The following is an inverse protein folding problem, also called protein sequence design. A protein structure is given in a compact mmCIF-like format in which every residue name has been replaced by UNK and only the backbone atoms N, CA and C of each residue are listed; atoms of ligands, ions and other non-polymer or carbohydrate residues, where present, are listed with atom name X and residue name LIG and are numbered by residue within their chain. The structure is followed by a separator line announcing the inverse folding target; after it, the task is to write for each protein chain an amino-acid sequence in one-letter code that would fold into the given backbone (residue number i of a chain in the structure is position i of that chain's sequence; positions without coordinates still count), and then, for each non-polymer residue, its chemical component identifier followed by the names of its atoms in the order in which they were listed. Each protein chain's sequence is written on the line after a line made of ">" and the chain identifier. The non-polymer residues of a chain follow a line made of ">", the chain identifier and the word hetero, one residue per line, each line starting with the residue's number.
data_IF_630733847721
#
_entry.id   IF_630733847721
#
_cell.length_a   1.000
_cell.length_b   1.000
_cell.length_c   1.000
_cell.angle_alpha   90.00
_cell.angle_beta   90.00
_cell.angle_gamma   90.00
#
_symmetry.space_group_name_H-M   'P 1'
#
loop_
_entity.id
_entity.type
_entity.pdbx_description
1 polymer ?
#
# COMPACT_ATOMS: atom_id res chain seq x y z
N UNK A 1 -16.15 -4.59 -4.42
CA UNK A 1 -16.08 -3.48 -5.12
C UNK A 1 -15.57 -3.98 -6.34
N UNK A 2 -14.30 -4.15 -6.89
CA UNK A 2 -13.84 -4.91 -8.49
C UNK A 2 -15.02 -5.83 -9.14
N UNK A 3 -16.22 -6.61 -8.44
CA UNK A 3 -16.69 -7.32 -9.28
C UNK A 3 -17.86 -6.40 -9.56
N UNK A 4 -18.21 -5.67 -8.58
CA UNK A 4 -19.30 -4.52 -9.02
C UNK A 4 -18.85 -3.85 -10.41
N UNK A 5 -17.34 -3.49 -10.36
CA UNK A 5 -16.68 -2.63 -11.68
C UNK A 5 -16.78 -3.42 -12.50
N UNK A 6 -16.53 -4.79 -12.97
CA UNK A 6 -16.72 -5.94 -13.72
C UNK A 6 -18.33 -6.08 -14.52
N UNK A 7 -19.33 -6.02 -12.87
CA UNK A 7 -20.81 -5.73 -13.88
C UNK A 7 -21.43 -4.60 -14.20
N UNK A 8 -20.45 -3.39 -14.58
CA UNK A 8 -20.47 -2.15 -15.33
C UNK A 8 -20.64 -1.10 -14.82
N UNK A 9 -20.36 -1.26 -12.96
CA UNK A 9 -20.35 -0.11 -12.14
C UNK A 9 -19.07 1.05 -12.84
N UNK A 10 -19.37 2.12 -12.87
CA UNK A 10 -18.54 3.02 -12.90
C UNK A 10 -18.05 3.85 -12.50
N UNK A 11 -18.66 4.08 -11.47
CA UNK A 11 -17.58 4.79 -10.22
C UNK A 11 -18.60 4.36 -9.07
N UNK A 12 -17.98 3.69 -8.17
CA UNK A 12 -18.37 3.91 -7.11
C UNK A 12 -17.53 3.54 -6.04
N UNK A 13 -18.26 3.99 -4.96
CA UNK A 13 -17.37 4.03 -3.40
C UNK A 13 -18.18 3.35 -2.02
N UNK A 14 -17.77 3.37 -0.57
CA UNK A 14 -17.90 2.33 0.28
C UNK A 14 -17.42 2.86 1.45
N UNK A 15 -18.00 2.98 2.93
CA UNK A 15 -17.32 3.38 3.57
C UNK A 15 -18.10 2.34 4.67
N UNK A 16 -17.11 1.88 5.44
CA UNK A 16 -17.18 0.07 6.40
C UNK A 16 -16.33 -0.21 7.04
N UNK A 17 -16.56 -1.11 7.84
CA UNK A 17 -16.15 -1.93 8.37
C UNK A 17 -14.83 -3.00 7.79
N UNK A 18 -13.41 -3.20 8.23
CA UNK A 18 -12.79 -3.84 7.44
C UNK A 18 -12.19 -4.58 8.58
N UNK A 19 -11.39 -5.94 8.47
CA UNK A 19 -11.09 -6.61 9.66
C UNK A 19 -9.54 -7.18 9.37
N UNK A 20 -8.94 -7.17 9.97
CA UNK A 20 -7.46 -7.54 9.81
C UNK A 20 -7.02 -8.49 11.15
N UNK A 21 -6.75 -9.69 11.20
CA UNK A 21 -6.42 -10.48 12.51
C UNK A 21 -5.27 -10.42 12.53
N UNK A 22 -5.09 -9.89 13.85
CA UNK A 22 -3.84 -10.03 14.30
C UNK A 22 -2.61 -8.56 14.44
N UNK A 23 -3.47 -7.73 13.62
CA UNK A 23 -3.17 -6.13 13.85
C UNK A 23 -3.68 -5.27 14.76
N UNK A 24 -3.03 -5.29 16.04
CA UNK A 24 -3.19 -4.27 17.30
C UNK A 24 -1.90 -3.19 17.51
N UNK A 25 -2.27 -2.09 18.06
CA UNK A 25 -1.56 -1.32 18.31
C UNK A 25 -1.53 0.11 17.88
N UNK A 26 -0.66 0.81 18.32
CA UNK A 26 -0.68 2.93 18.21
C UNK A 26 -1.60 3.47 17.17
N UNK A 27 -1.15 2.31 16.31
CA UNK A 27 -1.89 2.50 14.48
C UNK A 27 -3.05 1.57 13.75
N UNK A 28 -2.96 0.59 14.45
CA UNK A 28 -3.87 -0.45 14.19
C UNK A 28 -4.92 -0.93 15.20
N UNK A 29 -6.29 -1.15 14.23
CA UNK A 29 -6.81 -1.80 15.50
C UNK A 29 -7.55 -3.24 14.70
N UNK A 30 -8.10 -4.35 15.20
CA UNK A 30 -8.36 -5.32 14.56
C UNK A 30 -9.81 -5.32 13.24
N UNK A 31 -10.73 -4.26 14.11
CA UNK A 31 -11.47 -4.07 13.33
C UNK A 31 -11.52 -2.66 13.17
N UNK A 32 -11.89 -2.08 11.83
CA UNK A 32 -11.58 -0.55 11.70
C UNK A 32 -12.44 -0.15 10.43
N UNK A 33 -12.27 1.16 9.98
CA UNK A 33 -13.36 1.81 9.06
C UNK A 33 -12.58 1.94 7.62
N UNK A 34 -12.73 1.54 6.87
CA UNK A 34 -12.35 1.82 5.32
C UNK A 34 -13.28 2.63 4.44
N UNK A 35 -12.98 3.29 3.72
CA UNK A 35 -13.19 4.21 3.03
C UNK A 35 -12.56 3.29 1.62
N UNK A 36 -12.94 2.87 0.31
CA UNK A 36 -12.85 1.65 -0.53
C UNK A 36 -13.45 2.74 -1.74
N UNK A 37 -12.99 3.11 -3.29
CA UNK A 37 -13.44 3.34 -4.63
C UNK A 37 -12.78 2.85 -5.74
N UNK A 38 -13.64 3.26 -6.65
CA UNK A 38 -12.73 2.63 -7.75
C UNK A 38 -13.97 3.64 -8.84
N UNK A 39 -12.55 3.81 -9.73
CA UNK A 39 -13.61 4.78 -11.10
C UNK A 39 -12.65 4.18 -12.21
N UNK A 40 -13.76 3.78 -13.05
CA UNK A 40 -13.41 3.23 -14.55
C UNK A 40 -12.87 4.70 -15.54
N UNK A 41 -11.78 3.89 -15.96
CA UNK A 41 -10.90 4.92 -16.94
C UNK A 41 -9.96 5.89 -16.55
N UNK A 42 -9.87 5.94 -14.93
CA UNK A 42 -9.01 6.19 -14.25
C UNK A 42 -7.24 5.38 -14.36
N UNK A 43 -6.35 6.06 -14.66
CA UNK A 43 -5.29 5.44 -14.62
C UNK A 43 -4.56 5.85 -13.26
N UNK A 44 -3.13 5.54 -12.94
CA UNK A 44 -2.64 6.04 -11.56
C UNK A 44 -2.80 6.81 -11.66
N UNK A 45 -2.45 8.28 -12.52
CA UNK A 45 -2.43 9.80 -12.25
C UNK A 45 -3.64 10.24 -11.79
N UNK A 46 -4.49 10.07 -12.49
CA UNK A 46 -6.24 10.65 -12.18
C UNK A 46 -6.51 9.79 -11.01
N UNK A 47 -5.86 8.34 -10.25
CA UNK A 47 -6.21 8.03 -8.74
C UNK A 47 -5.66 8.80 -7.97
N UNK A 48 -4.21 8.93 -7.90
CA UNK A 48 -3.54 9.91 -7.00
C UNK A 48 -3.73 11.15 -7.32
N UNK A 49 -4.82 12.12 -8.42
CA UNK A 49 -4.83 13.10 -8.44
C UNK A 49 -6.53 13.28 -7.27
N UNK A 50 -6.97 12.41 -7.98
CA UNK A 50 -8.30 11.93 -6.87
C UNK A 50 -7.94 12.15 -5.14
N UNK A 51 -7.11 11.37 -5.09
CA UNK A 51 -6.77 10.96 -3.60
C UNK A 51 -5.88 12.05 -3.14
N UNK A 52 -5.52 12.93 -3.60
CA UNK A 52 -4.45 14.40 -2.96
C UNK A 52 -5.60 15.30 -2.86
N UNK A 53 -6.85 15.49 -3.89
CA UNK A 53 -7.32 16.31 -4.12
C UNK A 53 -8.45 16.18 -2.48
N UNK A 54 -8.95 15.01 -2.40
CA UNK A 54 -9.80 14.02 -1.28
C UNK A 54 -9.30 14.57 0.02
N UNK A 55 -7.59 14.37 0.34
CA UNK A 55 -7.02 14.35 1.41
C UNK A 55 -6.61 16.24 1.40
N UNK A 56 -6.08 16.76 0.53
CA UNK A 56 -5.92 18.45 0.81
C UNK A 56 -7.05 19.25 1.12
N UNK A 57 -8.82 18.61 1.04
CA UNK A 57 -9.89 19.05 1.55
C UNK A 57 -10.07 18.77 2.71
N UNK A 58 -9.98 17.92 3.08
CA UNK A 58 -10.00 17.18 4.91
C UNK A 58 -9.16 17.84 5.74
N UNK A 59 -7.99 17.32 5.53
CA UNK A 59 -6.78 18.43 6.12
C UNK A 59 -6.56 19.71 5.92
N UNK A 60 -7.51 20.35 5.42
CA UNK A 60 -7.14 21.95 4.89
C UNK A 60 -6.36 22.22 4.68
N UNK A 61 -5.58 21.49 3.43
CA UNK A 61 -3.91 22.15 2.93
C UNK A 61 -4.03 22.20 1.64
N UNK A 62 -2.79 23.27 0.91
CA UNK A 62 -2.84 23.34 -0.05
C UNK A 62 -2.39 22.55 -1.28
N UNK A 63 -1.61 21.44 -0.70
CA UNK A 63 -0.30 20.99 -1.41
C UNK A 63 -0.52 19.86 -1.14
N UNK A 64 -0.10 18.33 -2.08
CA UNK A 64 0.21 16.85 -1.99
C UNK A 64 1.02 16.54 -2.79
N UNK A 65 2.30 16.57 -2.23
CA UNK A 65 3.38 15.97 -2.74
C UNK A 65 3.28 14.68 -3.30
N UNK A 66 4.00 14.83 -4.77
CA UNK A 66 4.04 13.61 -5.73
C UNK A 66 5.63 12.89 -5.59
N UNK A 67 6.32 11.50 -4.89
CA UNK A 67 7.37 10.99 -5.26
C UNK A 67 7.89 9.74 -5.79
N UNK A 68 8.40 9.80 -6.69
CA UNK A 68 8.22 7.94 -6.64
C UNK A 68 9.15 7.12 -5.67
N UNK A 69 9.08 6.14 -5.60
CA UNK A 69 9.58 4.97 -4.47
C UNK A 69 11.27 5.36 -4.66
N UNK A 70 11.56 4.87 -5.71
CA UNK A 70 13.01 5.36 -6.15
C UNK A 70 13.22 6.37 -5.71
N UNK A 71 13.10 7.82 -6.04
CA UNK A 71 13.17 9.43 -5.53
C UNK A 71 13.24 9.21 -4.26
N UNK A 72 12.45 8.69 -3.26
CA UNK A 72 11.98 8.34 -1.42
C UNK A 72 13.23 7.86 -1.60
N UNK A 73 13.60 7.01 -1.77
CA UNK A 73 14.81 6.04 -1.21
C UNK A 73 16.35 6.68 -1.86
N UNK A 74 16.24 7.31 -2.70
CA UNK A 74 17.56 8.05 -2.83
C UNK A 74 17.65 8.97 -2.07
N UNK A 75 16.68 9.54 -1.49
CA UNK A 75 16.84 11.37 -0.83
C UNK A 75 16.84 10.74 0.85
N UNK A 76 16.43 9.33 1.40
CA UNK A 76 16.45 9.59 2.63
C UNK A 76 17.26 8.03 2.94
N UNK A 77 17.73 7.19 2.13
CA UNK A 77 18.53 6.41 2.13
C UNK A 77 20.15 6.15 1.34
N UNK A 78 20.05 7.30 0.33
CA UNK A 78 20.99 7.65 -0.73
C UNK A 78 21.23 6.17 -1.46
N UNK A 79 20.57 5.14 -2.15
CA UNK A 79 20.47 4.00 -3.05
C UNK A 79 19.32 4.62 -3.58
N UNK A 80 19.91 3.94 -5.37
CA UNK A 80 18.68 3.29 -5.80
C UNK A 80 18.06 1.84 -5.47
N UNK A 81 17.08 1.73 -5.04
CA UNK A 81 16.47 1.02 -4.28
C UNK A 81 15.90 -0.46 -5.30
N UNK A 82 15.55 0.22 -6.67
CA UNK A 82 15.15 -0.60 -7.44
C UNK A 82 16.15 -1.25 -8.41
N UNK A 83 17.51 -0.69 -8.57
CA UNK A 83 18.66 -1.66 -9.21
C UNK A 83 19.39 -2.41 -7.87
N UNK A 84 19.57 -1.89 -6.61
CA UNK A 84 19.91 -2.15 -5.15
C UNK A 84 20.34 -4.25 -5.38
N UNK A 85 21.21 -4.52 -4.63
CA UNK A 85 21.28 -5.78 -4.55
C UNK A 85 20.53 -6.01 -3.21
N UNK A 86 21.15 -6.83 -2.60
CA UNK A 86 20.62 -7.37 -1.33
C UNK A 86 21.82 -6.67 -0.08
N UNK A 87 22.95 -7.11 -0.62
CA UNK A 87 24.44 -7.02 0.07
C UNK A 87 24.25 -5.14 0.05
N UNK A 88 23.78 -4.30 -0.91
CA UNK A 88 23.58 -2.76 -0.62
C UNK A 88 22.34 -2.34 -0.28
N UNK A 89 21.66 -2.85 0.35
CA UNK A 89 20.24 -2.66 1.56
C UNK A 89 20.44 -3.15 2.14
N UNK A 90 21.41 -4.48 2.57
CA UNK A 90 22.49 -4.51 4.14
C UNK A 90 22.95 -3.32 4.38
N UNK A 91 23.61 -2.90 3.45
CA UNK A 91 25.11 -2.44 3.99
C UNK A 91 24.70 -0.63 3.83
N UNK A 92 23.45 -0.01 3.13
CA UNK A 92 22.70 0.32 3.74
C UNK A 92 22.12 0.97 5.40
N UNK A 93 21.50 -0.64 5.39
CA UNK A 93 20.53 -0.54 6.69
C UNK A 93 21.63 -0.50 7.76
N UNK A 94 22.94 -1.19 7.71
CA UNK A 94 23.95 -1.29 8.73
C UNK A 94 24.55 0.52 8.77
N UNK A 95 24.87 1.20 7.65
CA UNK A 95 25.37 2.43 7.72
C UNK A 95 24.45 3.94 8.06
N UNK A 96 23.26 2.94 8.28
CA UNK A 96 21.99 4.21 9.28
C UNK A 96 21.70 3.40 10.54
N UNK A 97 22.36 2.35 11.39
CA UNK A 97 22.54 1.77 12.71
C UNK A 97 21.33 1.37 12.90
N UNK A 98 20.71 0.44 11.98
CA UNK A 98 19.59 -0.30 12.01
C UNK A 98 19.72 -1.45 12.52
N UNK A 99 19.02 -2.19 13.49
CA UNK A 99 18.91 -3.61 14.15
C UNK A 99 18.98 -4.54 12.91
N UNK A 100 19.97 -5.20 12.46
CA UNK A 100 19.52 -6.21 11.01
C UNK A 100 20.15 -7.28 11.72
N UNK A 101 20.45 -7.52 12.84
CA UNK A 101 21.13 -9.08 13.44
C UNK A 101 20.12 -10.33 12.93
N UNK A 102 18.43 -9.75 13.15
CA UNK A 102 18.10 -10.96 12.69
C UNK A 102 17.83 -11.52 10.88
N UNK A 103 18.31 -10.13 10.44
CA UNK A 103 18.02 -10.20 9.09
C UNK A 103 19.25 -10.94 8.28
N UNK A 104 20.23 -10.76 9.20
CA UNK A 104 21.83 -11.33 8.05
C UNK A 104 22.14 -12.21 7.52
N UNK A 105 21.03 -13.15 7.40
CA UNK A 105 20.99 -14.47 6.45
C UNK A 105 19.52 -14.33 5.42
N UNK A 106 19.28 -13.28 5.48
CA UNK A 106 18.13 -13.23 4.31
C UNK A 106 18.64 -12.39 3.36
N UNK A 107 18.36 -13.33 2.52
CA UNK A 107 18.34 -13.18 1.06
C UNK A 107 17.59 -12.66 -0.19
N UNK A 108 16.25 -11.98 0.24
CA UNK A 108 14.97 -11.96 0.17
C UNK A 108 14.98 -10.06 0.16
N UNK A 109 15.46 -9.70 -1.54
CA UNK A 109 14.91 -8.12 -1.36
C UNK A 109 13.67 -7.05 -0.91
N UNK A 110 12.58 -7.91 -0.83
CA UNK A 110 11.56 -7.34 -0.48
C UNK A 110 12.01 -6.84 1.03
N UNK A 111 12.16 -8.04 2.06
CA UNK A 111 12.48 -8.11 3.19
C UNK A 111 13.48 -6.78 3.65
N UNK A 112 14.17 -6.78 3.36
CA UNK A 112 15.35 -5.68 3.14
C UNK A 112 14.74 -4.05 2.97
N UNK A 113 13.79 -4.76 1.84
CA UNK A 113 13.05 -3.45 0.83
C UNK A 113 12.50 -2.57 2.25
N UNK A 114 11.80 -3.03 2.59
CA UNK A 114 10.63 -3.29 3.75
C UNK A 114 11.38 -2.77 4.82
N UNK A 115 12.10 -3.01 5.08
CA UNK A 115 13.04 -3.05 6.26
C UNK A 115 13.52 -0.89 6.50
N UNK A 116 13.85 -1.08 5.39
CA UNK A 116 14.47 0.25 5.23
C UNK A 116 13.20 1.44 5.07
N UNK A 117 12.00 1.14 4.31
CA UNK A 117 11.03 1.73 3.85
C UNK A 117 10.23 2.35 5.60
N UNK A 118 10.23 1.08 6.42
CA UNK A 118 9.11 1.36 7.67
C UNK A 118 10.61 1.94 8.47
N UNK A 119 11.41 1.68 8.40
CA UNK A 119 12.52 2.63 9.70
C UNK A 119 13.27 3.56 9.27
N UNK A 120 13.03 4.00 7.44
CA UNK A 120 14.11 5.11 7.50
C UNK A 120 13.47 6.14 6.39
N UNK A 121 12.17 5.45 5.27
CA UNK A 121 11.64 6.11 4.70
C UNK A 121 10.52 6.63 5.19
N UNK A 122 9.12 5.92 5.78
CA UNK A 122 8.10 6.34 6.24
C UNK A 122 7.77 7.05 7.35
N UNK A 123 8.89 7.18 8.33
CA UNK A 123 8.80 8.49 9.37
C UNK A 123 9.17 9.64 8.94
N UNK A 124 9.78 9.45 7.55
CA UNK A 124 10.17 11.39 6.72
C UNK A 124 9.18 11.47 5.53
N UNK A 125 8.30 10.40 5.73
CA UNK A 125 7.01 11.03 4.38
C UNK A 125 6.09 12.15 5.25
N UNK A 126 5.65 13.11 4.40
CA UNK A 126 3.96 13.46 4.38
C UNK A 126 4.50 14.41 6.03
N UNK A 127 5.45 15.08 6.21
CA UNK A 127 5.80 15.96 7.53
C UNK A 127 5.39 17.18 7.11
N UNK A 128 5.60 17.72 6.17
CA UNK A 128 5.28 19.04 5.90
C UNK A 128 3.74 19.73 5.13
N UNK A 129 3.58 18.42 4.26
CA UNK A 129 2.29 18.24 3.75
C UNK A 129 2.17 16.89 3.47
N UNK A 130 0.81 16.19 3.06
CA UNK A 130 0.45 15.09 2.23
C UNK A 130 1.39 14.86 1.43
N UNK A 131 2.30 13.12 1.34
CA UNK A 131 2.63 13.14 0.37
C UNK A 131 2.35 11.81 -0.34
N UNK A 132 2.32 11.52 -1.82
CA UNK A 132 2.18 10.27 -2.24
C UNK A 132 3.58 9.89 -2.96
N UNK A 133 3.70 8.42 -2.40
CA UNK A 133 4.92 7.60 -2.77
C UNK A 133 4.13 6.68 -3.90
N UNK A 134 5.08 6.43 -5.57
CA UNK A 134 4.24 5.61 -6.46
C UNK A 134 5.31 5.10 -6.97
N UNK A 135 4.85 4.03 -8.43
CA UNK A 135 6.10 3.45 -8.99
C UNK A 135 6.77 2.02 -7.93
N UNK A 136 5.95 1.82 -7.36
CA UNK A 136 6.86 1.00 -6.57
C UNK A 136 7.50 -0.43 -7.16
N UNK A 137 8.39 -1.20 -6.61
CA UNK A 137 9.25 -2.39 -7.14
C UNK A 137 8.13 -3.44 -7.95
N UNK A 138 8.06 -4.25 -8.93
CA UNK A 138 7.15 -5.14 -9.69
C UNK A 138 6.76 -6.12 -8.59
N UNK A 139 8.11 -6.54 -7.91
CA UNK A 139 7.90 -7.85 -6.68
C UNK A 139 6.94 -7.30 -5.92
N UNK A 140 6.83 -6.15 -5.49
CA UNK A 140 5.80 -5.40 -4.85
C UNK A 140 3.80 -5.22 -5.23
N UNK A 141 3.85 -5.36 -6.46
CA UNK A 141 2.60 -4.70 -7.08
C UNK A 141 1.68 -5.24 -6.84
N UNK A 142 1.53 -6.16 -5.77
CA UNK A 142 0.27 -6.95 -4.87
C UNK A 142 -0.97 -6.92 -6.33
N UNK A 143 -1.96 -5.88 -6.17
CA UNK A 143 -2.85 -6.09 -7.53
C UNK A 143 -3.14 -4.97 -8.14
N UNK A 144 -2.07 -4.36 -8.71
CA UNK A 144 -1.85 -3.09 -9.14
C UNK A 144 -0.77 -3.66 -11.01
N UNK A 145 -1.53 -2.84 -11.76
CA UNK A 145 -0.52 -3.56 -13.26
C UNK A 145 0.71 -2.85 -12.82
N UNK A 146 1.80 -3.93 -13.45
CA UNK A 146 3.45 -3.27 -13.64
C UNK A 146 3.48 -3.13 -15.02
N UNK A 147 3.97 -1.78 -15.06
CA UNK A 147 4.46 -1.03 -15.98
C UNK A 147 5.94 -1.70 -16.73
N UNK A 148 6.34 -2.14 -18.06
CA UNK A 148 7.03 -1.94 -18.53
C UNK A 148 8.45 -1.20 -18.25
N UNK A 149 9.50 -1.47 -17.93
CA UNK A 149 10.49 -0.15 -17.78
C UNK A 149 11.80 -1.21 -17.41
N UNK A 150 13.21 -0.52 -17.34
CA UNK A 150 14.61 -0.86 -16.58
C UNK A 150 14.39 -0.36 -15.58
N UNK A 151 14.50 -0.41 -14.28
CA UNK A 151 13.68 -1.71 -14.12
C UNK A 151 12.00 -1.35 -14.27
N UNK A 152 11.15 -3.18 -14.32
CA UNK A 152 9.84 -2.59 -14.12
C UNK A 152 9.65 -1.89 -13.08
N UNK A 153 8.30 -1.49 -12.71
CA UNK A 153 7.72 -0.93 -12.07
C UNK A 153 6.65 -0.93 -11.51
N UNK A 154 5.71 -1.26 -10.32
CA UNK A 154 4.36 -1.41 -10.16
C UNK A 154 3.48 0.08 -9.59
N UNK A 155 2.24 0.30 -10.25
CA UNK A 155 0.86 1.52 -10.90
C UNK A 155 0.63 1.25 -9.81
N UNK A 156 1.32 1.25 -8.12
CA UNK A 156 0.84 1.15 -7.13
C UNK A 156 1.10 2.40 -6.34
N UNK A 157 0.09 3.11 -5.57
CA UNK A 157 0.41 4.48 -4.75
C UNK A 157 0.12 4.13 -3.25
N UNK A 158 1.07 5.08 -2.31
CA UNK A 158 0.35 5.06 -0.96
C UNK A 158 1.01 6.56 -0.75
N UNK A 159 -0.31 7.17 0.13
CA UNK A 159 -0.31 8.24 0.53
C UNK A 159 0.06 8.10 2.08
N UNK A 160 0.77 8.89 2.42
CA UNK A 160 1.38 9.04 3.87
C UNK A 160 1.55 10.87 4.63
N UNK A 161 0.85 10.85 5.81
CA UNK A 161 0.72 12.43 6.56
C UNK A 161 1.36 12.00 7.79
N UNK A 162 2.50 12.92 8.00
CA UNK A 162 3.26 12.84 9.35
C UNK A 162 4.03 11.01 9.27
N UNK A 163 4.22 10.73 8.76
CA UNK A 163 4.74 9.26 8.54
C UNK A 163 3.92 8.20 8.71
N UNK A 164 2.90 8.73 8.87
CA UNK A 164 1.35 7.71 8.86
C UNK A 164 0.96 7.16 7.44
N UNK A 165 0.79 6.29 6.51
CA UNK A 165 0.43 5.62 6.19
C UNK A 165 -1.41 5.68 6.23
N UNK A 166 -2.18 6.71 5.09
CA UNK A 166 -3.35 6.82 5.09
C UNK A 166 -4.21 5.88 4.17
N UNK A 167 -3.20 5.65 3.14
CA UNK A 167 -4.09 5.23 1.84
C UNK A 167 -3.47 4.19 0.71
N UNK A 168 -4.01 3.04 0.55
CA UNK A 168 -2.88 2.48 -0.70
C UNK A 168 -3.75 2.23 -1.94
N UNK A 169 -3.54 2.83 -3.08
CA UNK A 169 -4.17 2.55 -4.10
C UNK A 169 -3.51 1.98 -5.87
N UNK A 170 -4.10 1.73 -6.73
CA UNK A 170 -3.45 0.83 -7.87
C UNK A 170 -4.50 1.37 -8.75
N UNK A 171 -2.92 1.39 -10.30
CA UNK A 171 -4.25 1.00 -11.35
C UNK A 171 -4.28 -0.33 -11.43
N UNK A 172 -5.68 -0.60 -11.75
CA UNK A 172 -6.25 -1.79 -11.25
C UNK A 172 -5.59 -3.18 -12.11
N UNK A 173 -4.78 -4.21 -12.01
CA UNK A 173 -4.76 -5.07 -12.89
C UNK A 173 -5.96 -6.20 -13.42
N UNK A 174 -6.14 -5.97 -14.81
CA UNK A 174 -7.22 -6.53 -15.56
C UNK A 174 -7.10 -8.35 -15.62
N UNK A 175 -5.66 -8.49 -15.71
CA UNK A 175 -5.17 -9.81 -16.22
C UNK A 175 -5.19 -11.16 -15.03
N UNK A 176 -6.53 -11.74 -15.28
CA UNK A 176 -7.13 -12.68 -14.25
C UNK A 176 -6.06 -13.94 -14.17
N UNK A 177 -5.17 -14.21 -15.79
CA UNK A 177 -4.42 -15.31 -14.96
C UNK A 177 -2.99 -14.73 -14.69
N UNK A 178 -2.58 -13.48 -14.55
CA UNK A 178 -1.41 -13.70 -13.75
C UNK A 178 -1.83 -13.27 -12.54
N UNK A 179 -3.00 -12.55 -11.72
CA UNK A 179 -3.56 -12.84 -10.67
C UNK A 179 -3.32 -14.23 -10.32
N UNK A 180 -3.90 -15.12 -11.18
CA UNK A 180 -3.88 -16.31 -10.42
C UNK A 180 -2.31 -17.00 -10.18
N UNK A 181 -1.64 -16.75 -11.16
CA UNK A 181 0.10 -16.55 -10.97
C UNK A 181 0.16 -15.84 -9.28
N UNK A 182 0.24 -14.80 -9.11
CA UNK A 182 0.40 -14.20 -8.26
C UNK A 182 0.31 -14.86 -6.43
N UNK A 183 -1.33 -15.03 -7.01
CA UNK A 183 -1.64 -15.95 -5.87
C UNK A 183 -1.42 -17.50 -5.06
N UNK A 184 -0.91 -18.09 -6.45
CA UNK A 184 0.30 -19.23 -6.30
C UNK A 184 1.40 -18.86 -5.72
N UNK A 185 2.24 -18.05 -6.01
CA UNK A 185 3.12 -17.75 -5.43
C UNK A 185 3.34 -17.43 -4.54
N UNK A 186 1.77 -16.51 -3.99
CA UNK A 186 1.84 -16.25 -2.82
C UNK A 186 1.80 -16.97 -1.32
N UNK A 187 0.68 -18.33 -1.99
CA UNK A 187 0.57 -19.46 -1.36
C UNK A 187 2.11 -20.27 -0.98
N UNK A 188 2.98 -20.65 -1.97
CA UNK A 188 4.08 -20.61 -1.77
C UNK A 188 4.62 -20.77 -0.49
N UNK A 189 4.89 -19.06 -0.43
CA UNK A 189 5.72 -18.06 1.02
C UNK A 189 4.71 -18.59 1.91
N UNK A 190 3.25 -18.37 1.85
CA UNK A 190 2.42 -18.63 3.08
C UNK A 190 2.96 -20.02 3.32
N UNK A 191 2.64 -21.15 2.67
CA UNK A 191 3.10 -22.41 3.02
C UNK A 191 4.45 -22.76 3.81
N UNK A 192 5.49 -21.71 3.15
CA UNK A 192 7.01 -21.88 3.62
C UNK A 192 7.05 -21.00 4.93
N UNK A 193 5.84 -20.21 5.53
CA UNK A 193 5.83 -19.62 6.43
C UNK A 193 5.14 -20.25 7.54
N UNK A 194 4.59 -21.63 7.68
CA UNK A 194 3.52 -22.65 8.00
C UNK A 194 2.37 -21.62 8.40
N UNK A 195 1.99 -21.06 7.40
CA UNK A 195 0.45 -20.24 7.19
C UNK A 195 -0.46 -21.17 6.24
N UNK A 196 -1.68 -20.74 6.72
CA UNK A 196 -2.84 -21.73 5.66
C UNK A 196 -3.01 -21.22 4.70
N UNK A 197 -2.83 -21.82 3.54
CA UNK A 197 -3.20 -21.75 2.00
C UNK A 197 -4.69 -20.93 1.72
N UNK A 198 -4.67 -20.26 0.95
CA UNK A 198 -5.54 -19.07 0.24
C UNK A 198 -6.16 -19.96 -0.79
N UNK A 199 -8.04 -19.95 -1.08
CA UNK A 199 -8.22 -19.95 -2.08
C UNK A 199 -7.16 -19.91 -3.21
N UNK A 200 -6.81 -20.25 -4.48
CA UNK A 200 -6.34 -19.69 -5.60
C UNK A 200 -7.16 -19.46 -6.73
N UNK A 201 -8.33 -19.64 -6.63
CA UNK A 201 -9.52 -19.61 -7.49
C UNK A 201 -10.64 -18.62 -6.61
N UNK A 202 -10.82 -17.66 -7.45
CA UNK A 202 -12.12 -16.82 -6.71
C UNK A 202 -13.13 -16.82 -6.96
N UNK A 203 -14.12 -15.62 -6.71
CA UNK A 203 -15.36 -14.45 -7.57
C UNK A 203 -14.69 -13.51 -7.94
N UNK A 204 -13.66 -13.05 -7.53
CA UNK A 204 -12.72 -11.78 -8.32
C UNK A 204 -12.35 -12.33 -9.81
N UNK A 205 -11.61 -13.67 -9.80
CA UNK A 205 -10.77 -14.12 -10.87
C UNK A 205 -12.14 -13.95 -11.79
N UNK A 206 -12.92 -15.12 -11.59
CA UNK A 206 -14.36 -15.55 -12.61
C UNK A 206 -14.52 -14.11 -13.09
N UNK A 207 -14.82 -12.72 -12.65
CA UNK A 207 -15.04 -11.48 -12.75
C UNK A 207 -14.58 -10.82 -13.56
N UNK A 208 -12.96 -11.33 -13.38
CA UNK A 208 -11.83 -10.66 -14.44
C UNK A 208 -11.68 -11.42 -15.77
N UNK A 209 -11.84 -12.38 -15.81
CA UNK A 209 -12.15 -13.29 -16.89
C UNK A 209 -13.76 -13.36 -17.67
N UNK A 210 -14.79 -12.64 -16.87
CA UNK A 210 -15.71 -12.07 -17.99
C UNK A 210 -15.41 -10.51 -18.49
N UNK A 211 -14.56 -10.01 -18.12
CA UNK A 211 -14.26 -8.80 -18.49
C UNK A 211 -13.91 -7.78 -17.57
N UNK A 212 -13.32 -7.14 -16.90
CA UNK A 212 -13.22 -5.87 -16.11
C UNK A 212 -12.71 -4.59 -16.69
N UNK A 213 -13.30 -3.47 -16.81
CA UNK A 213 -12.91 -2.34 -17.29
C UNK A 213 -11.07 -1.40 -16.60
N UNK A 214 -10.12 -0.71 -17.50
CA UNK A 214 -9.68 -0.12 -17.11
C UNK A 214 -10.11 0.67 -15.65
N UNK A 215 -9.67 0.64 -14.71
CA UNK A 215 -9.56 1.56 -13.69
C UNK A 215 -8.64 2.29 -12.54
N UNK A 216 -8.87 3.01 -11.75
CA UNK A 216 -8.43 2.88 -10.28
C UNK A 216 -8.76 2.39 -9.35
N UNK A 217 -8.47 1.83 -8.33
CA UNK A 217 -9.07 1.86 -6.81
C UNK A 217 -7.90 2.76 -5.53
N UNK A 218 -8.71 2.76 -4.65
CA UNK A 218 -8.20 2.95 -3.48
C UNK A 218 -8.83 2.87 -2.39
N UNK A 219 -7.93 2.42 -1.39
CA UNK A 219 -8.23 2.38 0.24
C UNK A 219 -7.90 2.98 1.08
N UNK A 220 -8.48 3.88 2.03
CA UNK A 220 -8.36 4.66 2.44
C UNK A 220 -8.67 4.66 4.24
N UNK A 221 -7.74 4.25 5.42
CA UNK A 221 -7.96 4.11 6.36
C UNK A 221 -8.81 5.07 7.05
N UNK A 222 -10.10 4.94 7.53
CA UNK A 222 -10.68 6.48 7.65
C UNK A 222 -10.67 6.69 9.68
N UNK A 223 -10.26 5.62 10.75
CA UNK A 223 -10.12 6.02 11.60
C UNK A 223 -8.75 6.41 11.74
N UNK A 224 -7.81 5.85 10.78
CA UNK A 224 -6.47 6.91 11.07
C UNK A 224 -6.48 8.13 10.53
N UNK A 225 -6.84 8.91 9.68
CA UNK A 225 -7.37 10.10 8.65
C UNK A 225 -8.22 10.94 10.16
N UNK A 226 -9.10 10.16 11.00
CA UNK A 226 -9.68 10.91 11.70
C UNK A 226 -8.83 11.14 13.11
N UNK A 227 -8.23 10.32 13.01
CA UNK A 227 -6.99 10.40 14.17
C UNK A 227 -5.78 11.58 13.89
N UNK A 228 -5.51 11.85 12.32
CA UNK A 228 -4.85 12.93 12.13
C UNK A 228 -5.16 14.33 11.75
N UNK A 229 -6.81 14.35 11.91
CA UNK A 229 -7.44 15.49 11.70
C UNK A 229 -7.10 15.83 13.06
N UNK A 230 -7.59 15.52 14.60
CA UNK A 230 -7.85 15.79 16.11
C UNK A 230 -6.14 15.44 16.07
N UNK A 231 -5.29 15.60 15.65
CA UNK A 231 -4.52 15.56 16.53
C UNK A 231 -3.60 15.01 16.96
N UNK A 232 -4.59 13.23 17.25
CA UNK A 232 -4.04 12.07 17.78
C UNK A 232 -2.64 11.60 17.70
N UNK A 233 -2.39 10.58 18.63
CA UNK A 233 -1.19 9.74 18.26
C UNK A 233 -1.70 8.10 18.50
N UNK A 234 -2.01 8.04 18.54
CA UNK A 234 -2.97 6.39 18.82
C UNK A 234 -4.49 6.99 18.47
N UNK A 235 -4.62 5.58 17.61
CA UNK A 235 -5.92 5.27 17.14
C UNK A 235 -7.24 5.47 18.12
N UNK A 236 -6.43 4.71 19.17
CA UNK A 236 -7.57 4.38 20.33
C UNK A 236 -8.34 5.50 20.83
N UNK A 237 -7.81 6.73 20.95
CA UNK A 237 -8.03 7.93 21.40
C UNK A 237 -9.22 8.20 20.06
N UNK A 238 -9.39 8.03 19.08
CA UNK A 238 -10.58 8.27 18.05
C UNK A 238 -11.41 6.72 17.20
N UNK A 239 -11.83 5.75 18.55
CA UNK A 239 -12.16 4.52 18.55
C UNK A 239 -13.03 4.48 19.31
N UNK A 240 -14.65 4.14 19.37
CA UNK A 240 -15.54 4.34 20.31
C UNK A 240 -15.44 3.04 21.48
N UNK A 241 -14.91 1.82 20.73
CA UNK A 241 -14.06 0.26 21.10
C UNK A 241 -13.29 -0.25 20.61
N UNK A 242 -11.84 0.40 20.82
CA UNK A 242 -10.72 -0.28 20.50
C UNK A 242 -10.93 -1.94 21.10
N UNK A 243 -10.03 -2.89 20.13
CA UNK A 243 -10.18 -4.01 20.40
C UNK A 243 -9.50 -4.47 22.22
N UNK A 244 -8.80 -3.50 22.77
CA UNK A 244 -8.27 -3.74 24.74
C UNK A 244 -9.43 -3.55 25.41
N UNK A 245 -10.55 -3.30 25.12
CA UNK A 245 -11.67 -2.28 25.90
C UNK A 245 -12.75 -3.08 25.12
N UNK A 246 -12.55 -3.63 23.75
CA UNK A 246 -14.76 -4.32 23.28
C UNK A 246 -14.24 -5.79 24.33
#
# INVERSE_FOLDING_TARGET
>A
MKRLVASGATAIYQIGPAFRAGEAGQLHNPEFTMLEWYRVGDDMRAGMELLGALVQSVLDVDDCRQTSYRSAFETYVGIDVLKASCSDLQSAAERLKLDVEAFRSCDDLDTWRNLLLTHVVEPNLGKDCPQIIYDWPASQSALAVVRDGDPPVAERFELYVRGVELANGYHELLDAEELLQRNIANNAMRKADGKQELPEESRLLAAMRSGMPACSGVALGVDRLVMLVNGASDIRDVMPFPIENA
#
